data_IF_985144134953
#
_entry.id   IF_985144134953
#
_cell.length_a   1.000
_cell.length_b   1.000
_cell.length_c   1.000
_cell.angle_alpha   90.00
_cell.angle_beta   90.00
_cell.angle_gamma   90.00
#
_symmetry.space_group_name_H-M   'P 1'
#
loop_
_entity.id
_entity.type
_entity.pdbx_description
1 polymer ?
#
# COMPACT_ATOMS: atom_id res chain seq x y z
N UNK A 1 -3.49 -13.19 -16.42
CA UNK A 1 -2.53 -13.58 -15.60
C UNK A 1 -1.44 -12.90 -15.86
N UNK A 2 -1.01 -11.92 -14.47
CA UNK A 2 0.13 -11.46 -14.63
C UNK A 2 1.17 -12.54 -14.00
N UNK A 3 2.52 -12.47 -14.48
CA UNK A 3 3.30 -13.03 -13.52
C UNK A 3 4.07 -12.02 -12.96
N UNK A 4 4.80 -12.72 -11.67
CA UNK A 4 5.62 -11.87 -11.16
C UNK A 4 7.35 -11.83 -11.68
N UNK A 5 7.99 -10.63 -11.25
CA UNK A 5 9.47 -10.99 -11.70
C UNK A 5 10.14 -12.24 -11.47
N UNK A 6 10.25 -12.61 -10.44
CA UNK A 6 10.42 -13.87 -10.49
C UNK A 6 10.55 -14.93 -11.59
N UNK A 7 8.68 -14.84 -11.99
CA UNK A 7 8.05 -15.87 -12.52
C UNK A 7 8.66 -15.49 -14.17
N UNK A 8 8.68 -14.33 -14.47
CA UNK A 8 9.04 -13.61 -15.28
C UNK A 8 10.70 -14.14 -15.78
N UNK A 9 11.43 -13.83 -15.23
CA UNK A 9 12.70 -14.51 -14.90
C UNK A 9 13.19 -15.65 -15.13
N UNK A 10 11.72 -16.57 -14.43
CA UNK A 10 12.44 -17.67 -14.77
C UNK A 10 11.62 -18.52 -16.21
N UNK A 11 10.90 -17.50 -16.73
CA UNK A 11 10.07 -18.43 -17.93
C UNK A 11 10.83 -17.48 -19.18
N UNK A 12 11.58 -16.94 -18.72
CA UNK A 12 11.85 -15.98 -19.93
C UNK A 12 13.35 -17.00 -20.22
N UNK A 13 14.25 -17.60 -19.04
CA UNK A 13 15.41 -17.89 -19.09
C UNK A 13 14.74 -19.54 -19.84
N UNK A 14 13.88 -20.07 -19.14
CA UNK A 14 13.26 -21.17 -19.50
C UNK A 14 13.23 -21.59 -21.18
N UNK A 15 12.13 -20.07 -21.73
CA UNK A 15 12.28 -19.96 -23.25
C UNK A 15 13.45 -20.09 -24.13
N UNK A 16 14.48 -19.47 -23.70
CA UNK A 16 15.75 -19.53 -24.47
C UNK A 16 16.42 -20.79 -23.75
N UNK A 17 16.21 -21.48 -23.31
CA UNK A 17 16.97 -22.93 -23.03
C UNK A 17 18.23 -23.19 -21.98
N UNK A 18 18.21 -22.09 -21.38
CA UNK A 18 19.50 -21.91 -20.57
C UNK A 18 18.62 -22.32 -18.98
N UNK A 19 19.77 -23.33 -18.40
CA UNK A 19 19.90 -23.64 -16.86
C UNK A 19 20.05 -22.11 -16.08
N UNK A 20 19.63 -22.34 -14.72
CA UNK A 20 20.24 -21.24 -13.90
C UNK A 20 21.43 -21.15 -13.73
N UNK A 21 22.16 -21.78 -13.91
CA UNK A 21 23.90 -21.62 -13.56
C UNK A 21 24.46 -21.39 -14.59
N UNK A 22 23.98 -21.60 -16.13
CA UNK A 22 24.45 -20.52 -17.52
C UNK A 22 23.67 -19.33 -17.29
N UNK A 23 22.73 -18.74 -16.95
CA UNK A 23 22.61 -18.06 -16.52
C UNK A 23 23.77 -16.58 -15.70
N UNK A 24 23.81 -17.27 -14.61
CA UNK A 24 24.70 -17.12 -13.50
C UNK A 24 26.08 -16.67 -13.94
N UNK A 25 26.57 -17.57 -15.21
CA UNK A 25 28.00 -17.27 -15.56
C UNK A 25 27.65 -16.41 -16.35
N UNK A 26 26.49 -16.23 -16.84
CA UNK A 26 26.61 -14.68 -18.09
C UNK A 26 26.42 -13.53 -16.95
N UNK A 27 25.79 -13.58 -16.40
CA UNK A 27 25.74 -12.02 -15.37
C UNK A 27 26.85 -12.38 -14.07
N UNK A 28 28.01 -13.40 -14.13
CA UNK A 28 28.96 -12.79 -13.22
C UNK A 28 28.89 -13.32 -12.15
N UNK A 29 27.50 -13.88 -11.38
CA UNK A 29 27.26 -14.08 -9.80
C UNK A 29 27.08 -15.70 -10.10
N UNK A 30 27.02 -16.01 -8.62
CA UNK A 30 26.48 -17.17 -7.95
C UNK A 30 25.35 -17.51 -8.56
N UNK A 31 25.31 -19.24 -9.04
CA UNK A 31 23.93 -19.72 -9.21
C UNK A 31 22.71 -19.63 -7.85
N UNK A 32 23.18 -19.47 -7.11
CA UNK A 32 22.12 -19.15 -5.68
C UNK A 32 21.50 -17.71 -5.90
N UNK A 33 22.29 -17.16 -6.79
CA UNK A 33 21.31 -15.80 -6.71
C UNK A 33 20.46 -15.95 -7.79
N UNK A 34 20.57 -16.24 -8.83
CA UNK A 34 19.55 -17.06 -9.48
C UNK A 34 18.21 -17.95 -9.19
N UNK A 35 18.55 -18.63 -8.18
CA UNK A 35 17.44 -19.62 -7.51
C UNK A 35 16.80 -18.48 -6.62
N UNK A 36 17.32 -17.83 -5.66
CA UNK A 36 16.91 -16.97 -5.25
C UNK A 36 16.00 -15.70 -5.64
N UNK A 37 16.35 -15.56 -6.45
CA UNK A 37 15.59 -14.53 -7.58
C UNK A 37 14.49 -14.99 -8.13
N UNK A 38 14.81 -15.86 -8.64
CA UNK A 38 13.28 -17.16 -9.43
C UNK A 38 12.40 -17.53 -8.56
N UNK A 39 12.63 -17.88 -6.79
CA UNK A 39 12.02 -18.19 -6.09
C UNK A 39 11.43 -16.76 -5.54
N UNK A 40 11.92 -15.86 -5.66
CA UNK A 40 11.18 -14.51 -4.85
C UNK A 40 11.82 -14.14 -3.36
N UNK A 41 12.70 -14.89 -2.68
CA UNK A 41 13.31 -14.78 -1.40
C UNK A 41 14.12 -13.79 -1.63
N UNK A 42 14.93 -12.88 -2.94
CA UNK A 42 15.10 -11.96 -3.09
C UNK A 42 14.60 -11.34 -4.53
N UNK A 43 15.30 -10.24 -4.63
CA UNK A 43 14.89 -9.10 -5.90
C UNK A 43 16.45 -8.90 -6.27
N UNK A 44 16.26 -8.90 -7.19
CA UNK A 44 17.72 -8.50 -7.78
C UNK A 44 17.44 -6.63 -8.06
N UNK A 45 18.72 -5.85 -7.61
CA UNK A 45 18.66 -4.62 -7.93
C UNK A 45 18.85 -4.40 -9.38
N UNK A 46 18.77 -2.47 -9.39
CA UNK A 46 18.38 -1.96 -10.82
C UNK A 46 19.47 -2.38 -11.77
N UNK A 47 20.82 -2.30 -10.83
CA UNK A 47 21.85 -2.81 -12.13
C UNK A 47 21.78 -4.04 -12.54
N UNK A 48 21.38 -4.78 -12.02
CA UNK A 48 20.88 -6.77 -12.23
C UNK A 48 19.87 -6.62 -12.98
N UNK A 49 19.01 -5.69 -12.80
CA UNK A 49 18.00 -5.78 -13.36
C UNK A 49 18.18 -5.40 -15.16
N UNK A 50 18.96 -4.14 -15.17
CA UNK A 50 19.68 -3.77 -16.61
C UNK A 50 20.06 -5.28 -17.02
N UNK A 51 21.20 -5.20 -16.33
CA UNK A 51 22.15 -6.53 -17.05
C UNK A 51 21.16 -7.90 -17.11
N UNK A 52 20.20 -8.22 -16.58
CA UNK A 52 19.25 -9.11 -17.43
C UNK A 52 18.46 -8.83 -18.43
N UNK A 53 18.07 -7.58 -18.39
CA UNK A 53 17.60 -7.41 -20.00
C UNK A 53 18.22 -7.53 -20.80
N UNK A 54 19.39 -6.84 -20.54
CA UNK A 54 20.50 -7.42 -21.87
C UNK A 54 20.91 -8.68 -22.10
N UNK A 55 21.42 -9.37 -21.10
CA UNK A 55 21.69 -10.95 -21.08
C UNK A 55 20.23 -11.67 -22.23
N UNK A 56 19.32 -11.08 -21.66
CA UNK A 56 18.18 -12.37 -21.81
C UNK A 56 17.71 -11.26 -23.47
N UNK A 57 18.22 -10.40 -23.96
CA UNK A 57 17.85 -9.60 -25.31
C UNK A 57 16.56 -8.87 -25.33
N UNK A 58 15.67 -8.88 -23.60
CA UNK A 58 14.39 -8.12 -23.63
C UNK A 58 14.33 -6.93 -22.96
N UNK A 59 13.27 -6.47 -23.70
CA UNK A 59 12.94 -4.71 -22.88
C UNK A 59 12.85 -4.83 -21.38
N UNK A 60 13.78 -4.02 -20.54
CA UNK A 60 13.74 -4.10 -19.16
C UNK A 60 12.67 -3.45 -18.38
N UNK A 61 11.66 -3.24 -19.75
CA UNK A 61 9.87 -2.39 -19.53
C UNK A 61 9.19 -4.62 -19.52
N UNK A 62 9.80 -4.96 -20.30
CA UNK A 62 9.26 -6.61 -20.48
C UNK A 62 9.47 -7.32 -19.01
N UNK A 63 10.65 -7.42 -18.58
CA UNK A 63 11.39 -7.85 -17.42
C UNK A 63 10.56 -7.09 -15.82
N UNK A 64 10.18 -5.94 -16.11
CA UNK A 64 9.23 -5.00 -15.41
C UNK A 64 8.02 -4.93 -15.40
N UNK A 65 7.45 -5.46 -16.78
CA UNK A 65 5.82 -5.09 -17.37
C UNK A 65 5.21 -6.40 -16.40
N UNK A 66 5.53 -6.40 -15.72
CA UNK A 66 5.00 -8.28 -14.37
C UNK A 66 5.11 -8.06 -13.17
N UNK A 67 5.39 -6.60 -12.67
CA UNK A 67 5.32 -5.79 -10.74
C UNK A 67 4.53 -4.89 -11.18
N UNK A 68 4.11 -4.42 -12.21
CA UNK A 68 2.78 -3.27 -12.14
C UNK A 68 1.49 -3.57 -11.33
N UNK A 69 1.31 -5.05 -11.33
CA UNK A 69 0.01 -5.48 -10.74
C UNK A 69 -0.05 -6.06 -9.27
N UNK A 70 1.57 -6.90 -8.72
CA UNK A 70 1.18 -7.35 -7.44
C UNK A 70 1.95 -6.81 -6.51
N UNK A 71 2.77 -5.65 -6.50
CA UNK A 71 3.24 -4.83 -5.52
C UNK A 71 2.91 -3.45 -5.75
N UNK A 72 1.94 -2.92 -6.18
CA UNK A 72 1.29 -1.54 -6.55
C UNK A 72 -0.08 -1.74 -6.78
N UNK A 73 -0.79 -2.94 -6.69
CA UNK A 73 -2.21 -3.07 -6.57
C UNK A 73 -2.73 -3.20 -4.94
N UNK A 74 -2.38 -3.49 -4.15
CA UNK A 74 -3.24 -3.91 -2.80
C UNK A 74 -3.78 -2.34 -1.91
N UNK A 75 -4.99 -1.70 -2.66
CA UNK A 75 -5.27 -0.44 -1.39
C UNK A 75 -4.47 -0.44 -0.25
N UNK A 76 -3.85 0.45 0.31
CA UNK A 76 -3.53 0.36 1.45
C UNK A 76 -4.36 1.63 2.29
N UNK A 77 -5.28 0.75 3.30
CA UNK A 77 -5.72 1.88 4.55
C UNK A 77 -4.80 1.67 5.50
N UNK A 78 -4.84 3.49 6.40
CA UNK A 78 -4.21 3.15 7.49
C UNK A 78 -5.49 3.76 8.90
N UNK A 79 -4.90 3.25 9.83
CA UNK A 79 -5.77 3.92 10.92
C UNK A 79 -5.19 4.55 11.73
N UNK A 80 -5.18 5.84 12.26
CA UNK A 80 -4.26 6.76 13.63
C UNK A 80 -4.80 7.12 14.21
N UNK A 81 -4.90 6.74 15.10
CA UNK A 81 -5.48 6.73 16.84
C UNK A 81 -4.21 6.71 18.28
N UNK A 82 -3.94 7.50 18.95
CA UNK A 82 -2.65 7.63 20.11
C UNK A 82 -3.14 6.34 20.88
N UNK A 83 -4.98 6.06 20.90
CA UNK A 83 -5.97 5.02 21.87
C UNK A 83 -5.31 3.71 21.52
N UNK A 84 -3.90 2.94 21.65
CA UNK A 84 -4.13 1.52 21.23
C UNK A 84 -5.47 0.62 21.21
N UNK A 85 -6.50 1.15 22.35
CA UNK A 85 -7.33 0.17 22.28
C UNK A 85 -8.25 0.48 21.07
N UNK A 86 -8.76 1.29 20.70
CA UNK A 86 -9.07 1.91 19.46
C UNK A 86 -8.63 1.18 18.19
N UNK A 87 -7.20 1.46 18.07
CA UNK A 87 -6.86 0.36 17.11
C UNK A 87 -7.10 -1.19 17.04
N UNK A 88 -6.37 -1.46 18.43
CA UNK A 88 -6.99 -2.79 18.49
C UNK A 88 -8.40 -3.56 18.09
N UNK A 89 -9.48 -2.73 18.29
CA UNK A 89 -10.63 -3.06 17.89
C UNK A 89 -11.31 -2.37 16.73
N UNK A 90 -10.34 -1.61 16.29
CA UNK A 90 -10.84 -1.13 14.66
C UNK A 90 -10.03 -1.78 13.01
N UNK A 91 -8.74 -1.91 13.70
CA UNK A 91 -7.72 -3.24 12.75
C UNK A 91 -8.96 -4.20 11.91
N UNK A 92 -9.36 -5.62 12.74
CA UNK A 92 -10.01 -6.46 12.91
C UNK A 92 -11.21 -6.06 11.55
N UNK A 93 -11.96 -4.59 12.28
CA UNK A 93 -13.28 -4.69 11.73
C UNK A 93 -12.98 -3.91 10.20
N UNK A 94 -11.81 -3.38 9.75
CA UNK A 94 -11.42 -3.00 8.66
C UNK A 94 -10.83 -3.94 8.01
N UNK A 95 -9.84 -4.86 8.74
CA UNK A 95 -9.51 -6.07 7.92
C UNK A 95 -10.89 -6.70 7.27
N UNK A 96 -11.82 -7.02 7.95
CA UNK A 96 -13.40 -7.74 7.62
C UNK A 96 -13.93 -6.70 6.66
N UNK A 97 -13.75 -5.39 6.65
CA UNK A 97 -14.55 -4.94 5.42
C UNK A 97 -13.82 -4.85 4.37
N UNK A 98 -12.49 -4.60 4.16
CA UNK A 98 -11.44 -4.68 3.02
C UNK A 98 -10.61 -5.42 3.37
N UNK A 99 -10.93 -6.94 2.74
CA UNK A 99 -10.17 -7.90 3.14
C UNK A 99 -8.99 -8.17 2.10
N UNK A 100 -9.05 -7.21 1.01
CA UNK A 100 -8.22 -7.51 -0.12
C UNK A 100 -6.97 -6.41 0.25
N UNK A 101 -6.79 -5.32 1.35
CA UNK A 101 -6.25 -4.36 1.43
C UNK A 101 -5.32 -4.48 2.28
N UNK A 102 -4.38 -3.63 2.69
CA UNK A 102 -3.35 -4.05 3.23
C UNK A 102 -3.93 -2.95 4.52
N UNK A 103 -4.02 -3.59 5.69
CA UNK A 103 -4.12 -2.43 6.80
C UNK A 103 -3.50 -1.89 7.37
N UNK A 104 -2.80 -0.95 8.04
CA UNK A 104 -2.24 -0.65 9.27
C UNK A 104 -2.39 0.40 10.36
N UNK A 105 -1.85 0.03 11.32
CA UNK A 105 -2.60 0.82 12.44
C UNK A 105 -1.33 1.62 13.32
N UNK A 106 -1.03 3.03 13.48
CA UNK A 106 -0.52 3.82 14.07
C UNK A 106 -1.17 4.58 15.27
N UNK A 107 -0.01 4.32 16.69
CA UNK A 107 -0.65 4.85 17.78
C UNK A 107 0.17 6.31 17.60
N UNK A 108 1.28 6.54 16.77
CA UNK A 108 1.73 7.65 16.62
C UNK A 108 1.58 8.71 15.76
N UNK A 109 1.11 9.59 15.38
CA UNK A 109 0.63 10.22 14.04
C UNK A 109 2.20 10.51 12.95
N UNK A 110 3.30 11.16 13.15
CA UNK A 110 4.25 11.28 13.09
C UNK A 110 4.96 10.06 12.46
N UNK A 111 4.77 8.89 12.54
CA UNK A 111 4.61 7.60 11.82
C UNK A 111 4.45 7.15 10.86
N UNK A 112 2.78 7.79 11.07
CA UNK A 112 1.78 7.63 9.83
C UNK A 112 2.24 8.32 8.70
N UNK A 113 2.52 9.53 9.43
CA UNK A 113 2.86 10.56 8.10
C UNK A 113 4.60 9.71 7.41
N UNK A 114 5.53 9.14 8.31
CA UNK A 114 6.59 8.50 7.39
C UNK A 114 6.42 7.65 6.70
N UNK A 115 5.43 6.42 7.00
CA UNK A 115 4.56 5.35 6.57
C UNK A 115 4.19 6.44 4.95
N UNK A 116 3.18 7.33 5.15
CA UNK A 116 2.47 7.93 4.15
C UNK A 116 3.41 8.73 2.82
N UNK A 117 4.90 8.84 3.72
CA UNK A 117 5.71 9.51 2.75
C UNK A 117 6.46 8.57 1.52
N UNK A 118 6.65 7.05 2.49
CA UNK A 118 7.44 5.84 1.72
C UNK A 118 6.66 4.68 0.84
N UNK A 119 4.94 4.74 1.37
CA UNK A 119 4.18 4.06 0.89
C UNK A 119 2.91 4.84 0.43
N UNK A 120 2.67 4.43 -0.59
CA UNK A 120 1.06 4.79 -1.20
C UNK A 120 0.10 4.55 0.04
N UNK A 121 -0.68 5.03 0.29
CA UNK A 121 -1.81 5.25 1.16
C UNK A 121 -3.21 5.71 0.19
N UNK A 122 -3.96 4.97 0.60
CA UNK A 122 -5.45 4.68 -0.68
C UNK A 122 -6.75 6.12 0.25
N UNK A 123 -6.82 5.01 1.71
CA UNK A 123 -7.38 5.43 2.58
C UNK A 123 -7.12 5.64 4.17
N UNK A 124 -7.66 7.06 5.13
CA UNK A 124 -6.89 7.13 5.96
C UNK A 124 -8.01 7.42 7.04
N UNK A 125 -8.03 6.62 7.87
CA UNK A 125 -8.91 6.71 9.63
C UNK A 125 -8.14 7.38 10.25
N UNK A 126 -8.55 8.82 10.81
CA UNK A 126 -7.61 9.41 11.59
C UNK A 126 -8.53 10.18 12.98
N UNK A 127 -8.01 9.78 13.90
CA UNK A 127 -8.89 10.42 15.06
C UNK A 127 -7.98 11.84 14.71
N UNK A 128 -8.84 12.75 15.58
CA UNK A 128 -8.92 14.16 16.14
C UNK A 128 -7.97 14.56 16.55
N UNK A 129 -8.29 14.44 17.72
CA UNK A 129 -7.36 14.56 19.16
C UNK A 129 -6.52 13.31 19.49
N UNK A 130 -5.36 14.00 19.27
CA UNK A 130 -4.20 12.60 19.43
C UNK A 130 -3.23 13.05 20.64
N UNK A 131 -3.75 13.68 21.81
CA UNK A 131 -2.84 14.32 23.01
C UNK A 131 -2.58 15.76 21.80
N UNK A 132 -1.11 15.72 21.89
CA UNK A 132 -0.60 17.26 21.53
C UNK A 132 -0.79 17.19 19.92
N UNK A 133 -1.14 16.31 19.39
CA UNK A 133 -1.33 16.28 17.50
C UNK A 133 -2.93 16.50 17.35
N UNK A 134 -3.10 17.07 15.98
CA UNK A 134 -4.36 17.28 15.87
C UNK A 134 -4.33 16.70 14.47
N UNK A 135 -5.24 16.33 14.83
CA UNK A 135 -5.92 15.27 13.31
C UNK A 135 -5.88 15.70 12.17
N UNK A 136 -6.91 17.31 12.48
CA UNK A 136 -6.96 18.29 11.02
C UNK A 136 -5.80 18.63 10.94
N UNK A 137 -4.75 18.56 10.80
CA UNK A 137 -3.26 18.95 10.45
C UNK A 137 -2.12 17.88 10.10
N UNK A 138 -2.27 16.33 10.34
CA UNK A 138 -2.33 15.48 10.30
C UNK A 138 -3.16 14.83 8.92
N UNK A 139 -4.60 15.42 8.87
CA UNK A 139 -5.19 15.21 7.45
C UNK A 139 -4.79 16.28 6.40
N UNK A 140 -4.31 17.18 6.46
CA UNK A 140 -3.39 18.37 5.75
C UNK A 140 -2.21 17.96 5.25
N UNK A 141 -1.50 16.96 6.05
CA UNK A 141 -0.18 16.92 5.25
C UNK A 141 -0.13 15.44 4.70
N UNK A 142 -1.33 14.70 5.49
CA UNK A 142 -1.54 13.64 4.71
C UNK A 142 -1.54 13.95 2.92
N UNK A 143 -3.05 14.28 2.89
CA UNK A 143 -3.07 15.25 1.33
C UNK A 143 -1.94 15.63 0.65
N UNK A 144 -0.94 16.69 1.97
CA UNK A 144 -0.12 17.18 0.84
C UNK A 144 0.56 16.33 -0.20
N UNK A 145 1.25 15.42 0.93
CA UNK A 145 1.80 14.41 0.77
C UNK A 145 1.44 13.54 -0.69
N UNK A 146 0.38 13.51 -0.94
CA UNK A 146 -0.51 12.65 -2.02
C UNK A 146 -2.21 12.91 -1.86
N UNK A 147 -2.99 14.09 -2.72
CA UNK A 147 -3.76 14.76 -3.24
C UNK A 147 -4.97 13.49 -3.24
N UNK A 148 -5.07 11.99 -3.95
CA UNK A 148 -5.48 11.13 -3.63
C UNK A 148 -5.85 10.58 -2.67
N UNK A 149 -5.34 10.48 -1.46
CA UNK A 149 -5.59 9.56 -0.24
C UNK A 149 -6.87 10.19 0.10
N UNK A 150 -7.80 9.63 0.26
CA UNK A 150 -8.80 9.56 0.92
C UNK A 150 -9.01 9.74 2.39
N UNK A 151 -9.65 10.78 2.88
CA UNK A 151 -8.92 10.81 4.25
C UNK A 151 -11.00 10.52 4.94
N UNK A 152 -11.23 10.12 6.08
CA UNK A 152 -12.04 9.52 7.37
C UNK A 152 -11.89 10.07 8.68
N UNK A 153 -12.73 11.16 8.94
CA UNK A 153 -12.55 11.46 10.70
C UNK A 153 -12.89 10.29 11.10
N UNK A 154 -12.54 9.55 12.60
CA UNK A 154 -12.88 8.67 13.22
C UNK A 154 -12.77 9.52 15.07
N UNK A 155 -13.80 9.61 15.44
CA UNK A 155 -13.66 10.53 16.72
C UNK A 155 -14.73 10.60 17.74
N UNK A 156 -14.25 11.24 18.77
CA UNK A 156 -15.63 10.29 19.66
C UNK A 156 -15.90 11.93 19.90
N UNK A 157 -15.75 13.42 19.05
CA UNK A 157 -16.45 14.48 19.28
C UNK A 157 -16.87 15.40 17.89
N UNK A 158 -18.26 15.11 18.12
CA UNK A 158 -19.06 15.92 16.68
C UNK A 158 -18.81 16.76 16.13
N UNK A 159 -18.46 17.55 17.02
CA UNK A 159 -18.53 19.10 17.09
C UNK A 159 -17.34 19.77 15.82
N UNK A 160 -16.42 18.72 16.24
CA UNK A 160 -15.59 19.08 15.06
C UNK A 160 -15.49 18.83 13.26
N UNK A 161 -17.28 18.26 13.29
CA UNK A 161 -17.43 18.02 11.59
C UNK A 161 -17.24 19.39 11.23
N UNK A 162 -17.43 20.59 11.64
CA UNK A 162 -17.33 22.11 10.51
C UNK A 162 -16.10 21.87 10.54
N UNK A 163 -14.39 21.96 11.51
CA UNK A 163 -13.43 21.92 11.00
C UNK A 163 -12.90 20.82 9.97
N UNK A 164 -13.79 19.91 10.01
CA UNK A 164 -13.12 18.80 9.09
C UNK A 164 -13.46 18.79 7.77
N UNK A 165 -14.72 19.79 7.10
CA UNK A 165 -15.09 19.80 6.33
C UNK A 165 -14.07 20.66 5.49
N UNK A 166 -13.43 21.60 5.87
CA UNK A 166 -12.17 22.76 5.20
C UNK A 166 -10.85 21.95 5.48
N UNK A 167 -10.86 21.18 5.38
CA UNK A 167 -9.45 19.92 5.64
C UNK A 167 -9.22 18.94 4.34
N UNK A 168 -10.14 19.02 3.40
CA UNK A 168 -10.02 18.08 2.34
C UNK A 168 -10.33 16.64 3.08
N UNK A 169 -10.87 16.31 3.86
CA UNK A 169 -11.27 14.84 4.27
C UNK A 169 -12.80 14.54 3.54
N UNK A 170 -12.82 13.35 3.18
CA UNK A 170 -14.21 13.01 2.64
C UNK A 170 -15.08 11.97 3.27
N UNK A 171 -14.85 11.99 4.65
CA UNK A 171 -15.86 11.35 5.69
C UNK A 171 -15.63 11.65 7.11
N UNK A 172 -16.73 11.02 8.02
CA UNK A 172 -16.68 11.24 9.16
C UNK A 172 -17.23 10.17 9.88
N UNK A 173 -16.83 9.45 11.06
CA UNK A 173 -17.41 9.10 11.84
C UNK A 173 -17.15 8.79 13.14
N UNK A 174 -18.42 8.83 14.09
CA UNK A 174 -18.34 9.18 15.28
C UNK A 174 -18.29 7.76 15.87
N UNK A 175 -16.66 7.34 16.54
CA UNK A 175 -16.60 6.15 17.46
C UNK A 175 -17.83 5.52 17.72
N UNK A 176 -17.84 4.26 18.10
CA UNK A 176 -16.90 3.01 17.61
C UNK A 176 -16.69 3.19 15.96
N UNK A 177 -15.68 2.46 15.50
CA UNK A 177 -15.53 2.36 14.40
C UNK A 177 -16.43 0.87 14.27
N UNK A 178 -17.12 0.59 13.39
CA UNK A 178 -18.39 -0.38 12.99
C UNK A 178 -18.58 -0.40 11.74
N UNK A 179 -18.29 -2.08 10.88
CA UNK A 179 -18.92 -1.83 9.67
C UNK A 179 -19.55 -1.19 9.19
N UNK A 180 -20.84 -1.22 9.72
CA UNK A 180 -21.85 -0.28 8.92
C UNK A 180 -21.54 1.59 8.96
N UNK A 181 -20.72 1.46 9.79
CA UNK A 181 -20.11 2.91 9.82
C UNK A 181 -19.42 3.38 8.53
N UNK A 182 -18.47 2.29 8.12
CA UNK A 182 -17.41 1.92 7.09
C UNK A 182 -18.04 2.22 6.53
N UNK A 183 -19.26 0.78 5.93
CA UNK A 183 -19.10 0.64 4.66
C UNK A 183 -20.27 2.10 4.12
N UNK A 184 -20.95 3.26 5.16
CA UNK A 184 -21.82 4.50 4.82
C UNK A 184 -21.20 5.33 4.11
N UNK A 185 -19.27 5.36 4.34
CA UNK A 185 -18.73 6.66 3.94
C UNK A 185 -18.23 6.07 2.22
N UNK A 186 -18.10 4.54 2.14
CA UNK A 186 -17.59 4.17 0.75
C UNK A 186 -17.65 4.97 -0.39
N UNK A 187 -19.28 5.11 -0.49
CA UNK A 187 -20.01 5.85 -1.80
C UNK A 187 -19.65 7.27 -2.11
N UNK A 188 -19.24 7.68 -0.77
CA UNK A 188 -18.49 9.60 -1.15
C UNK A 188 -17.20 9.60 -0.83
N UNK A 189 -16.24 8.54 -0.99
CA UNK A 189 -14.76 8.69 -1.12
C UNK A 189 -14.77 9.00 -2.70
N UNK A 190 -13.65 10.25 -2.25
CA UNK A 190 -13.45 11.15 -3.67
C UNK A 190 -12.75 10.53 -4.03
N UNK A 191 -12.17 9.56 -4.28
CA UNK A 191 -11.07 8.95 -5.24
C UNK A 191 -11.58 7.11 -5.09
N UNK A 192 -11.90 6.80 -6.16
CA UNK A 192 -12.10 5.30 -6.21
C UNK A 192 -11.21 4.93 -5.90
N UNK A 193 -11.32 3.47 -4.87
CA UNK A 193 -10.61 2.66 -4.41
C UNK A 193 -10.29 1.10 -5.16
N UNK A 194 -9.40 0.59 -5.67
CA UNK A 194 -9.49 -0.55 -6.05
C UNK A 194 -9.94 -2.47 -4.94
N UNK A 195 -10.49 -2.96 -5.30
CA UNK A 195 -10.91 -3.90 -4.38
C UNK A 195 -12.16 -4.07 -3.55
N UNK A 196 -12.47 -2.31 -3.54
CA UNK A 196 -13.89 -2.02 -2.56
C UNK A 196 -14.70 -2.00 -3.97
N UNK A 197 -15.15 -3.21 -4.24
CA UNK A 197 -16.56 -3.11 -5.21
C UNK A 197 -17.63 -2.26 -4.21
N UNK A 198 -18.24 -1.27 -5.18
CA UNK A 198 -19.35 -0.52 -4.65
C UNK A 198 -20.51 -1.72 -4.12
N UNK A 199 -20.02 -1.90 -2.60
CA UNK A 199 -21.65 -2.33 -2.29
C UNK A 199 -22.99 -1.21 -2.10
#
# INVERSE_FOLDING_TARGET
MSLSIAEALRKLRMERGLSQQQLADMLFVDRSSIASWESGRRSPDASFISKLADTLKVDVEKLLNHIEEEHSSKTCAILIDDEKIILRGGLPVLERVMPDCVVRGFSNPLEAVDYARSTRVDLAFVDIEMGKYSGLDICRELITINSKINVIYLTSHADYAFDAWATGACGFILKPLTLDGIRKQFPFLRYPIKGLARL
#
